data_IF_798813374896
#
_entry.id   IF_798813374896
#
_cell.length_a   1.000
_cell.length_b   1.000
_cell.length_c   1.000
_cell.angle_alpha   90.00
_cell.angle_beta   90.00
_cell.angle_gamma   90.00
#
_symmetry.space_group_name_H-M   'P 1'
#
loop_
_entity.id
_entity.type
_entity.pdbx_description
1 polymer ?
#
# COMPACT_ATOMS: atom_id res chain seq x y z
N UNK A 1 -27.08 -3.14 -17.41
CA UNK A 1 -26.93 -3.89 -15.67
C UNK A 1 -25.37 -3.20 -15.17
N UNK A 2 -26.08 -1.95 -14.29
CA UNK A 2 -24.45 -1.38 -14.19
C UNK A 2 -24.66 -2.59 -12.76
N UNK A 3 -23.65 -3.21 -11.94
CA UNK A 3 -23.27 -3.70 -11.04
C UNK A 3 -22.51 -2.78 -10.16
N UNK A 4 -23.55 -1.83 -9.40
CA UNK A 4 -23.48 -1.19 -7.87
C UNK A 4 -22.34 -1.80 -7.38
N UNK A 5 -21.22 -2.14 -7.17
CA UNK A 5 -20.73 -2.76 -6.55
C UNK A 5 -20.95 -1.84 -5.03
N UNK A 6 -21.42 -2.22 -4.28
CA UNK A 6 -21.86 -1.97 -2.75
C UNK A 6 -20.28 -1.94 -2.08
N UNK A 7 -19.98 -0.73 -2.28
CA UNK A 7 -18.11 -0.35 -1.80
C UNK A 7 -18.73 0.05 -0.65
N UNK A 8 -18.82 -0.68 0.76
CA UNK A 8 -19.26 -0.11 1.92
C UNK A 8 -17.56 0.42 2.54
N UNK A 9 -18.39 1.98 2.49
CA UNK A 9 -17.40 2.97 2.43
C UNK A 9 -17.20 2.47 4.01
N UNK A 10 -15.71 2.41 3.97
CA UNK A 10 -15.07 2.29 5.58
C UNK A 10 -15.15 3.25 6.25
N UNK A 11 -15.76 3.58 7.20
CA UNK A 11 -15.00 5.24 7.86
C UNK A 11 -13.62 5.22 7.94
N UNK A 12 -13.37 6.37 7.70
CA UNK A 12 -11.86 6.56 7.52
C UNK A 12 -10.97 6.65 8.91
N UNK A 13 -11.55 6.43 10.16
CA UNK A 13 -11.63 6.30 11.51
C UNK A 13 -11.38 4.95 11.77
N UNK A 14 -11.74 3.93 10.86
CA UNK A 14 -11.41 2.42 10.80
C UNK A 14 -10.31 2.07 9.94
N UNK A 15 -9.88 2.41 9.10
CA UNK A 15 -9.07 1.76 8.15
C UNK A 15 -7.46 2.13 9.20
N UNK A 16 -6.64 0.99 9.21
CA UNK A 16 -5.30 0.97 10.12
C UNK A 16 -4.23 0.59 8.70
N UNK A 17 -3.15 0.91 8.71
CA UNK A 17 -2.35 1.02 7.64
C UNK A 17 -0.83 1.19 8.70
N UNK A 18 -0.15 0.15 8.62
CA UNK A 18 1.12 0.08 9.53
C UNK A 18 2.44 0.16 9.03
N UNK A 19 2.90 1.24 8.85
CA UNK A 19 4.33 1.24 8.48
C UNK A 19 5.31 0.92 9.11
N UNK A 20 6.48 0.58 8.82
CA UNK A 20 7.51 -0.46 9.32
C UNK A 20 8.33 0.75 9.42
N UNK A 21 9.46 1.37 10.28
CA UNK A 21 10.56 2.00 10.50
C UNK A 21 10.88 2.11 9.17
N UNK A 22 11.55 0.49 8.87
CA UNK A 22 12.34 0.58 7.44
C UNK A 22 11.37 1.04 5.79
N UNK A 23 10.47 0.98 5.88
CA UNK A 23 9.69 1.84 5.06
C UNK A 23 9.62 2.87 5.06
N UNK A 24 9.57 3.75 6.35
CA UNK A 24 9.52 5.11 6.12
C UNK A 24 10.62 5.81 6.04
N UNK A 25 11.75 5.06 6.64
CA UNK A 25 13.24 5.72 6.72
C UNK A 25 13.02 5.81 4.75
N UNK A 26 13.49 4.82 4.33
CA UNK A 26 13.21 4.72 2.70
C UNK A 26 12.26 5.89 2.01
N UNK A 27 11.11 5.69 2.68
CA UNK A 27 10.10 6.71 2.13
C UNK A 27 10.74 8.71 1.85
N UNK A 28 11.87 8.70 3.46
CA UNK A 28 12.47 9.63 3.49
C UNK A 28 13.10 10.17 2.90
N UNK A 29 14.20 9.17 2.89
CA UNK A 29 15.13 8.98 1.78
C UNK A 29 15.00 8.96 0.19
N UNK A 30 13.44 9.19 0.13
CA UNK A 30 13.35 9.25 -1.65
C UNK A 30 12.56 10.61 -1.96
N UNK A 31 11.99 11.12 -0.51
CA UNK A 31 11.30 12.53 -0.50
C UNK A 31 12.49 13.90 -0.57
N UNK A 32 13.80 13.02 0.42
CA UNK A 32 14.66 13.83 0.79
C UNK A 32 15.68 13.95 -0.85
N UNK A 33 15.52 12.97 -1.58
CA UNK A 33 16.20 12.75 -2.80
C UNK A 33 15.73 13.76 -3.86
N UNK A 34 14.15 13.31 -4.31
CA UNK A 34 13.25 14.30 -4.61
C UNK A 34 13.08 15.53 -4.83
N UNK A 35 13.77 16.26 -3.22
CA UNK A 35 13.42 17.69 -2.98
C UNK A 35 12.09 18.05 -3.00
N UNK A 36 11.54 17.00 -2.65
CA UNK A 36 9.78 17.01 -2.65
C UNK A 36 9.37 16.50 -1.03
N UNK A 37 8.82 17.16 0.05
CA UNK A 37 7.81 16.66 1.25
C UNK A 37 6.86 15.80 0.82
N UNK A 38 6.40 16.39 -0.08
CA UNK A 38 4.90 15.42 -0.65
C UNK A 38 5.14 14.13 -1.48
N UNK A 39 6.10 13.81 -1.84
CA UNK A 39 6.88 12.44 -2.29
C UNK A 39 5.80 10.97 -1.85
N UNK A 40 5.61 10.52 -2.19
CA UNK A 40 4.76 9.46 -1.65
C UNK A 40 5.02 8.60 -2.19
N UNK A 41 4.59 7.06 -1.83
CA UNK A 41 4.69 6.03 -2.07
C UNK A 41 3.04 5.37 -2.30
N UNK A 42 2.58 5.41 -3.72
CA UNK A 42 0.98 5.18 -3.86
C UNK A 42 1.05 3.78 -4.09
N UNK A 43 -0.12 3.07 -3.28
CA UNK A 43 -0.18 1.56 -3.71
C UNK A 43 -1.48 1.27 -3.86
N UNK A 44 -1.79 0.51 -5.33
CA UNK A 44 -3.13 0.25 -5.80
C UNK A 44 -3.01 -1.59 -5.64
N UNK A 45 -4.42 -1.45 -5.66
CA UNK A 45 -4.73 -3.61 -6.18
C UNK A 45 -5.59 -3.32 -7.19
N UNK A 46 -4.74 -4.22 -8.13
CA UNK A 46 -5.22 -4.37 -9.36
C UNK A 46 -5.65 -5.97 -9.56
N UNK A 47 -7.01 -6.35 -10.23
CA UNK A 47 -6.90 -7.49 -10.58
C UNK A 47 -6.28 -8.44 -11.20
N UNK A 48 -5.31 -9.13 -10.52
CA UNK A 48 -4.33 -9.95 -11.30
C UNK A 48 -4.56 -10.71 -12.14
N UNK A 49 -4.25 -11.56 -13.09
CA UNK A 49 -4.89 -13.18 -14.32
C UNK A 49 -5.52 -14.13 -12.96
N UNK A 50 -5.14 -14.88 -14.18
CA UNK A 50 -5.57 -16.58 -12.60
C UNK A 50 -5.48 -16.59 -11.45
N UNK A 51 -4.86 -16.00 -10.15
CA UNK A 51 -4.12 -16.13 -9.30
C UNK A 51 -4.63 -14.87 -8.25
N UNK A 52 -5.92 -13.92 -8.33
CA UNK A 52 -6.50 -13.22 -7.99
C UNK A 52 -6.14 -11.57 -7.74
N UNK A 53 -5.67 -11.17 -6.80
CA UNK A 53 -5.42 -9.73 -6.91
C UNK A 53 -3.48 -9.31 -7.13
N UNK A 54 -3.30 -8.20 -7.77
CA UNK A 54 -2.13 -7.62 -7.45
C UNK A 54 -1.50 -6.50 -6.40
N UNK A 55 -0.81 -6.41 -6.07
CA UNK A 55 0.17 -4.86 -5.77
C UNK A 55 0.62 -4.13 -6.76
N UNK A 56 0.51 -3.29 -6.63
CA UNK A 56 0.53 -2.15 -7.77
C UNK A 56 1.32 -0.61 -7.13
N UNK A 57 2.65 -0.36 -6.89
CA UNK A 57 3.35 0.27 -6.09
C UNK A 57 4.26 1.55 -7.04
N UNK A 58 3.85 2.40 -6.88
CA UNK A 58 4.28 3.48 -7.62
C UNK A 58 5.06 4.75 -6.48
N UNK A 59 6.09 5.67 -7.14
CA UNK A 59 6.35 6.94 -6.70
C UNK A 59 5.40 8.07 -6.95
N UNK A 60 5.03 8.54 -6.44
CA UNK A 60 3.82 9.72 -6.24
C UNK A 60 4.24 10.90 -5.98
N UNK A 61 4.37 11.92 -6.75
CA UNK A 61 5.22 13.42 -6.63
C UNK A 61 3.82 14.33 -5.50
N UNK A 62 2.90 14.39 -5.73
CA UNK A 62 1.35 14.15 -4.93
C UNK A 62 0.50 13.63 -4.55
N UNK A 63 -0.37 14.40 -3.58
CA UNK A 63 -1.63 13.38 -3.52
C UNK A 63 -2.50 13.01 -4.48
N UNK A 64 -3.66 12.66 -4.87
CA UNK A 64 -4.43 12.88 -5.80
C UNK A 64 -6.18 12.83 -4.76
N UNK A 65 -6.97 13.50 -5.15
CA UNK A 65 -8.47 13.57 -4.39
C UNK A 65 -8.92 12.54 -3.89
N UNK A 66 -8.33 10.94 -4.42
CA UNK A 66 -9.34 9.70 -4.36
C UNK A 66 -8.37 9.23 -3.50
N UNK A 67 -7.25 9.77 -3.19
CA UNK A 67 -6.49 9.07 -1.74
C UNK A 67 -6.11 8.71 -0.84
N UNK A 68 -6.65 7.95 0.10
CA UNK A 68 -6.34 8.12 1.23
C UNK A 68 -4.92 8.14 1.79
N UNK A 69 -4.31 9.30 2.63
CA UNK A 69 -2.79 9.49 3.25
C UNK A 69 -3.24 8.73 4.24
N UNK A 70 -1.83 8.18 4.54
CA UNK A 70 -1.27 7.54 5.95
C UNK A 70 0.16 8.04 5.67
N UNK A 71 1.11 8.29 6.90
CA UNK A 71 1.80 8.50 7.50
C UNK A 71 2.51 7.68 8.53
N UNK A 72 3.70 7.58 9.10
CA UNK A 72 4.59 7.27 9.80
C UNK A 72 4.78 8.19 11.39
N UNK A 73 4.27 7.59 12.14
CA UNK A 73 4.21 8.08 13.71
C UNK A 73 5.12 9.06 13.45
N UNK A 74 6.52 8.30 13.89
CA UNK A 74 7.24 9.49 14.39
C UNK A 74 8.64 9.69 13.55
N UNK A 75 8.72 9.04 12.25
CA UNK A 75 9.48 9.64 10.65
C UNK A 75 8.44 10.05 9.80
N UNK A 76 9.39 11.32 9.30
CA UNK A 76 8.58 12.62 8.46
C UNK A 76 9.88 12.82 7.70
N UNK A 77 9.68 13.43 6.78
CA UNK A 77 8.53 13.12 5.41
C UNK A 77 8.47 11.47 5.06
N UNK A 78 6.99 10.60 5.39
CA UNK A 78 6.98 9.52 5.13
C UNK A 78 5.58 9.20 4.78
N UNK A 79 5.00 9.37 3.37
CA UNK A 79 3.76 9.48 2.99
C UNK A 79 3.34 8.35 2.21
N UNK A 80 2.69 7.76 2.50
CA UNK A 80 1.88 6.50 1.72
C UNK A 80 0.79 6.69 1.56
N UNK A 81 0.09 6.74 0.11
CA UNK A 81 -1.17 6.97 -0.62
C UNK A 81 -2.33 5.49 -0.55
N UNK A 82 -3.30 4.94 -0.78
CA UNK A 82 -3.98 4.26 -1.29
C UNK A 82 -5.25 4.90 -2.12
N UNK A 83 -5.66 4.60 -3.14
CA UNK A 83 -6.79 4.46 -3.49
C UNK A 83 -7.82 4.30 -2.75
N UNK A 84 -8.80 4.75 -3.35
CA UNK A 84 -10.31 4.64 -2.25
C UNK A 84 -10.44 3.44 -2.87
N UNK A 85 -10.59 2.51 -3.73
CA UNK A 85 -11.12 0.83 -4.48
C UNK A 85 -10.14 0.03 -3.63
N UNK A 86 -8.78 0.21 -3.29
CA UNK A 86 -7.69 -0.45 -2.78
C UNK A 86 -7.87 -0.51 -1.14
N UNK A 87 -8.62 0.37 -0.44
CA UNK A 87 -7.75 0.77 0.74
C UNK A 87 -8.76 -0.42 1.70
N UNK A 88 -9.99 -0.72 0.72
CA UNK A 88 -10.98 -1.91 1.76
C UNK A 88 -9.58 -3.26 1.57
N UNK A 89 -9.02 -3.48 0.55
CA UNK A 89 -7.92 -4.79 0.10
C UNK A 89 -7.14 -4.52 0.77
N UNK A 90 -6.35 -3.79 1.54
CA UNK A 90 -5.16 -3.14 2.45
C UNK A 90 -5.35 -3.05 3.59
N UNK A 91 -7.14 -3.01 4.21
CA UNK A 91 -6.54 -2.49 5.48
C UNK A 91 -6.31 -3.33 6.60
N UNK A 92 -5.88 -2.72 7.77
CA UNK A 92 -4.94 -3.33 8.34
C UNK A 92 -3.38 -4.63 8.12
N UNK A 93 -2.90 -4.13 6.75
CA UNK A 93 -1.71 -4.50 6.20
C UNK A 93 -0.61 -3.64 6.86
N UNK A 94 0.45 -4.26 7.08
CA UNK A 94 1.96 -3.83 7.30
C UNK A 94 2.65 -3.12 5.74
N UNK A 95 2.96 -1.93 5.47
CA UNK A 95 4.29 -1.82 4.48
C UNK A 95 5.25 -1.62 5.18
N UNK A 96 6.33 -3.11 4.52
CA UNK A 96 7.76 -2.51 4.87
C UNK A 96 8.78 -2.51 3.47
N UNK A 97 9.32 -2.21 3.81
CA UNK A 97 10.98 -2.26 2.79
C UNK A 97 12.07 -3.25 3.26
N UNK A 98 11.99 -4.41 2.25
CA UNK A 98 12.84 -5.30 2.41
C UNK A 98 14.08 -4.89 1.41
N UNK A 99 14.96 -5.61 2.46
CA UNK A 99 16.58 -5.62 1.64
C UNK A 99 17.01 -7.06 1.43
N UNK A 100 17.08 -7.49 -0.02
CA UNK A 100 17.66 -8.80 0.27
C UNK A 100 18.82 -9.29 -0.85
N UNK A 101 19.93 -9.80 -1.02
CA UNK A 101 20.78 -10.23 -1.84
C UNK A 101 20.72 -9.56 -3.40
N UNK A 102 19.77 -9.71 -4.13
CA UNK A 102 18.98 -9.41 -4.92
C UNK A 102 18.77 -7.65 -5.60
N UNK A 103 18.27 -7.49 -4.64
CA UNK A 103 17.74 -6.32 -4.46
C UNK A 103 16.83 -5.77 -3.19
N UNK A 104 16.29 -4.35 -3.50
CA UNK A 104 15.42 -3.96 -2.69
C UNK A 104 14.32 -3.38 -2.96
N UNK A 105 13.20 -3.71 -2.23
CA UNK A 105 11.48 -3.18 -2.59
C UNK A 105 10.80 -2.94 -1.55
N UNK A 106 9.71 -2.61 -1.90
CA UNK A 106 8.35 -2.18 -0.94
C UNK A 106 7.81 -3.67 -1.04
N UNK A 107 7.49 -4.06 0.27
CA UNK A 107 6.03 -5.11 0.19
C UNK A 107 4.84 -4.87 1.23
N UNK A 108 3.89 -5.93 0.97
CA UNK A 108 2.93 -5.30 1.96
C UNK A 108 2.91 -6.90 2.53
N UNK A 109 2.98 -6.91 4.08
CA UNK A 109 2.73 -7.87 4.96
C UNK A 109 1.92 -7.83 5.76
N UNK A 110 0.94 -9.01 6.10
CA UNK A 110 0.21 -9.48 7.43
C UNK A 110 -1.08 -8.85 6.92
N UNK A 111 -1.90 -8.54 5.24
CA UNK A 111 -2.76 -8.15 4.90
C UNK A 111 -3.97 -9.32 5.41
N UNK A 112 -4.69 -8.46 6.33
CA UNK A 112 -6.27 -9.69 6.59
C UNK A 112 -6.41 -10.13 5.31
N UNK A 113 -7.09 -9.61 4.46
CA UNK A 113 -7.41 -9.93 3.70
C UNK A 113 -6.86 -11.15 2.50
N UNK A 114 -5.50 -11.22 2.68
CA UNK A 114 -4.86 -12.04 1.77
C UNK A 114 -5.31 -13.75 2.32
N UNK A 115 -5.81 -14.70 1.60
CA UNK A 115 -6.05 -15.94 1.54
C UNK A 115 -4.80 -16.55 1.96
N UNK A 116 -3.82 -17.05 2.85
CA UNK A 116 -2.60 -17.31 3.01
C UNK A 116 -1.40 -16.66 2.63
N UNK A 117 -0.08 -16.98 2.75
CA UNK A 117 1.07 -16.08 2.55
C UNK A 117 1.24 -14.92 1.25
N UNK A 118 0.53 -15.64 0.04
CA UNK A 118 0.73 -14.70 -1.08
C UNK A 118 1.50 -16.16 -1.83
N UNK A 119 2.06 -15.73 -3.08
CA UNK A 119 2.89 -16.35 -3.94
C UNK A 119 4.40 -15.71 -3.76
N UNK A 120 5.52 -16.23 -3.19
CA UNK A 120 6.27 -16.40 -2.50
C UNK A 120 7.02 -15.35 -2.77
N UNK A 121 6.74 -14.26 -3.77
CA UNK A 121 7.30 -12.47 -3.65
C UNK A 121 6.89 -11.75 -3.53
N UNK A 122 5.47 -11.92 -2.75
CA UNK A 122 4.39 -10.96 -2.08
C UNK A 122 4.39 -10.25 -2.81
N UNK A 123 4.10 -10.19 -3.97
CA UNK A 123 3.50 -9.52 -5.15
C UNK A 123 1.94 -9.62 -5.49
N UNK A 124 1.45 -10.90 -5.51
CA UNK A 124 0.43 -11.50 -5.87
C UNK A 124 -0.22 -11.97 -4.70
N UNK A 125 -1.63 -11.62 -4.64
CA UNK A 125 -2.49 -12.95 -3.29
C UNK A 125 -4.16 -12.81 -3.75
N UNK A 126 -4.38 -14.09 -2.96
CA UNK A 126 -6.21 -14.46 -3.21
C UNK A 126 -6.77 -13.50 -2.27
N UNK A 127 -8.08 -13.12 -2.31
CA UNK A 127 -8.66 -12.83 -1.31
C UNK A 127 -9.22 -14.01 -0.72
N UNK A 128 -9.58 -13.44 0.72
CA UNK A 128 -9.91 -14.41 1.91
C UNK A 128 -11.79 -14.19 2.04
N UNK A 129 -12.21 -14.96 1.34
CA UNK A 129 -13.71 -15.17 1.43
C UNK A 129 -14.28 -15.09 2.83
#
# INVERSE_FOLDING_TARGET
EEEELDVELIPPEKVKLDITDRAAEQLRKIATRESNPDAALRIAVESGGCHGYQYKMELAKSRSPDDYQFSHPTIKPANLLVDAVSLPLLNGSTIDFATELIGSSFRINDNPQAKGSGCGCGVSWELKE
#
